data_IF_837667270363
#
_entry.id   IF_837667270363
#
_cell.length_a   1.000
_cell.length_b   1.000
_cell.length_c   1.000
_cell.angle_alpha   90.00
_cell.angle_beta   90.00
_cell.angle_gamma   90.00
#
_symmetry.space_group_name_H-M   'P 1'
#
loop_
_entity.id
_entity.type
_entity.pdbx_description
1 polymer ?
#
# COMPACT_ATOMS: atom_id res chain seq x y z
N UNK A 1 -14.19 -12.86 21.91
CA UNK A 1 -13.20 -13.32 20.55
C UNK A 1 -12.42 -11.60 20.42
N UNK A 2 -11.10 -11.50 19.74
CA UNK A 2 -10.62 -10.36 19.48
C UNK A 2 -10.81 -10.16 18.18
N UNK A 3 -11.81 -9.15 17.88
CA UNK A 3 -11.91 -8.43 16.75
C UNK A 3 -11.05 -9.06 15.11
N UNK A 4 -9.31 -8.79 15.78
CA UNK A 4 -8.76 -9.39 14.33
C UNK A 4 -9.11 -10.79 14.00
N UNK A 5 -9.56 -11.95 14.67
CA UNK A 5 -10.39 -12.61 14.53
C UNK A 5 -11.06 -13.51 14.08
N UNK A 6 -12.37 -12.10 14.27
CA UNK A 6 -13.39 -11.96 13.61
C UNK A 6 -13.15 -11.55 12.02
N UNK A 7 -12.41 -10.50 11.76
CA UNK A 7 -11.38 -10.32 10.56
C UNK A 7 -10.91 -11.44 9.72
N UNK A 8 -10.25 -12.07 10.59
CA UNK A 8 -9.65 -13.03 9.79
C UNK A 8 -10.35 -14.07 9.47
N UNK A 9 -11.49 -14.51 9.97
CA UNK A 9 -12.32 -15.47 9.48
C UNK A 9 -13.42 -15.21 9.14
N UNK A 10 -13.28 -13.82 8.45
CA UNK A 10 -14.87 -13.33 8.30
C UNK A 10 -16.39 -13.41 8.67
N UNK A 11 -16.06 -13.26 10.16
CA UNK A 11 -17.22 -13.80 10.89
C UNK A 11 -18.07 -12.34 10.86
N UNK A 12 -18.95 -12.31 10.11
CA UNK A 12 -19.66 -11.19 9.52
C UNK A 12 -21.04 -10.89 10.46
N UNK A 13 -21.79 -11.99 10.82
CA UNK A 13 -22.88 -12.05 11.90
C UNK A 13 -22.44 -11.19 13.34
N UNK A 14 -21.48 -12.18 13.80
CA UNK A 14 -20.44 -11.49 14.97
C UNK A 14 -20.47 -10.22 14.95
N UNK A 15 -19.64 -9.47 13.58
CA UNK A 15 -19.09 -8.15 13.58
C UNK A 15 -20.38 -7.40 13.61
N UNK A 16 -21.58 -7.78 13.27
CA UNK A 16 -23.17 -6.91 13.13
C UNK A 16 -23.33 -6.69 14.69
N UNK A 17 -23.34 -7.92 15.34
CA UNK A 17 -23.73 -7.96 16.61
C UNK A 17 -22.75 -6.87 17.73
N UNK A 18 -21.70 -7.04 16.84
CA UNK A 18 -20.18 -5.87 17.71
C UNK A 18 -21.02 -4.85 17.12
N UNK A 19 -21.30 -4.12 16.21
CA UNK A 19 -21.72 -2.97 15.80
C UNK A 19 -23.29 -2.62 16.71
N UNK A 20 -23.92 -3.18 16.31
CA UNK A 20 -25.05 -3.15 17.01
C UNK A 20 -25.26 -2.77 18.85
N UNK A 21 -24.60 -3.65 19.18
CA UNK A 21 -24.91 -4.18 20.71
C UNK A 21 -23.86 -3.82 21.72
N UNK A 22 -22.02 -3.34 21.15
CA UNK A 22 -21.16 -3.25 21.96
C UNK A 22 -21.29 -1.66 22.86
N UNK A 23 -21.52 -1.49 23.84
CA UNK A 23 -21.56 -0.35 24.49
C UNK A 23 -20.09 0.51 24.50
N UNK A 24 -19.13 0.01 23.59
CA UNK A 24 -18.17 0.58 23.43
C UNK A 24 -17.63 1.27 22.11
N UNK A 25 -17.51 2.11 22.17
CA UNK A 25 -17.82 2.97 20.68
C UNK A 25 -16.55 2.74 19.50
N UNK A 26 -15.62 2.17 19.89
CA UNK A 26 -14.31 1.91 19.35
C UNK A 26 -14.14 0.92 18.77
N UNK A 27 -15.24 -0.43 19.69
CA UNK A 27 -15.65 -1.96 19.03
C UNK A 27 -16.43 -1.39 17.90
N UNK A 28 -17.78 -0.86 18.15
CA UNK A 28 -18.20 -0.61 16.97
C UNK A 28 -18.08 0.05 15.88
N UNK A 29 -17.11 1.16 15.78
CA UNK A 29 -16.23 1.63 14.61
C UNK A 29 -15.47 0.88 13.79
N UNK A 30 -14.62 -0.40 14.76
CA UNK A 30 -13.84 -1.08 14.08
C UNK A 30 -14.59 -1.99 13.62
N UNK A 31 -15.85 -2.34 13.98
CA UNK A 31 -16.85 -3.55 13.16
C UNK A 31 -17.12 -2.83 12.27
N UNK A 32 -17.58 -1.43 12.02
CA UNK A 32 -18.12 -1.08 10.98
C UNK A 32 -16.96 -1.04 9.91
N UNK A 33 -15.57 -0.42 10.01
CA UNK A 33 -14.65 -0.57 9.25
C UNK A 33 -14.06 -2.22 8.98
N UNK A 34 -14.13 -2.83 9.91
CA UNK A 34 -14.10 -4.48 8.91
C UNK A 34 -15.17 -5.07 7.92
N UNK A 35 -16.40 -4.68 8.16
CA UNK A 35 -17.03 -4.78 7.57
C UNK A 35 -16.82 -4.50 6.26
N UNK A 36 -16.52 -2.88 6.11
CA UNK A 36 -16.50 -2.45 4.62
C UNK A 36 -15.25 -3.01 4.24
N UNK A 37 -14.07 -3.27 5.12
CA UNK A 37 -12.71 -4.05 4.09
C UNK A 37 -12.73 -5.63 3.51
N UNK A 38 -14.18 -5.97 4.11
CA UNK A 38 -14.31 -7.55 4.32
C UNK A 38 -15.15 -8.03 2.77
N UNK A 39 -15.81 -6.44 2.12
CA UNK A 39 -15.93 -6.50 0.78
C UNK A 39 -15.25 -7.05 -0.52
N UNK A 40 -14.23 -6.23 0.19
CA UNK A 40 -13.04 -5.39 -1.12
C UNK A 40 -12.42 -7.53 -1.35
N UNK A 41 -12.44 -8.20 -0.60
CA UNK A 41 -11.96 -9.51 -0.54
C UNK A 41 -12.63 -10.77 -0.54
N UNK A 42 -13.91 -10.63 -0.39
CA UNK A 42 -14.50 -11.91 -0.20
C UNK A 42 -15.86 -11.87 -1.23
N UNK A 43 -15.75 -12.15 -2.62
CA UNK A 43 -16.93 -12.76 -3.53
C UNK A 43 -17.60 -13.55 -2.72
N UNK A 44 -17.74 -13.68 -1.65
CA UNK A 44 -18.92 -15.25 -1.60
C UNK A 44 -18.60 -15.53 0.29
N UNK A 45 -19.92 -15.02 0.98
CA UNK A 45 -20.07 -15.08 2.10
C UNK A 45 -21.61 -15.76 2.48
N UNK A 46 -22.04 -16.64 3.29
CA UNK A 46 -23.57 -16.99 3.61
C UNK A 46 -24.19 -16.18 3.64
N UNK A 47 -23.72 -15.05 4.39
CA UNK A 47 -24.73 -13.80 4.76
C UNK A 47 -25.17 -12.85 3.32
N UNK A 48 -26.24 -12.27 3.15
CA UNK A 48 -26.87 -11.67 2.42
C UNK A 48 -26.08 -10.12 2.05
N UNK A 49 -25.80 -9.60 1.43
CA UNK A 49 -25.40 -8.28 1.25
C UNK A 49 -25.92 -7.71 1.57
N UNK A 50 -27.28 -7.59 1.61
CA UNK A 50 -28.09 -6.37 2.23
C UNK A 50 -28.33 -6.78 3.12
N UNK A 51 -28.30 -7.49 4.07
CA UNK A 51 -28.37 -7.73 5.82
C UNK A 51 -26.81 -7.31 6.56
N UNK A 52 -25.64 -6.99 5.70
CA UNK A 52 -24.87 -5.92 6.41
C UNK A 52 -24.58 -4.77 5.58
N UNK A 53 -25.33 -4.44 4.73
CA UNK A 53 -25.87 -2.97 4.26
C UNK A 53 -26.76 -2.17 5.23
N UNK A 54 -27.69 -3.06 5.63
CA UNK A 54 -28.74 -2.86 6.19
C UNK A 54 -28.24 -2.76 7.74
N UNK A 55 -27.71 -3.36 8.28
CA UNK A 55 -26.75 -3.23 9.23
C UNK A 55 -25.64 -1.57 9.58
N UNK A 56 -25.23 -1.39 8.53
CA UNK A 56 -24.36 -0.22 8.40
C UNK A 56 -25.19 1.09 7.81
N UNK A 57 -26.34 0.85 7.90
CA UNK A 57 -27.43 2.11 6.68
C UNK A 57 -27.90 2.92 8.61
N UNK A 58 -28.25 1.50 9.52
CA UNK A 58 -29.19 1.77 10.89
C UNK A 58 -27.75 2.12 11.86
N UNK A 59 -26.50 1.65 11.38
CA UNK A 59 -25.95 2.59 12.18
C UNK A 59 -25.01 4.11 12.13
N UNK A 60 -25.23 4.26 10.78
CA UNK A 60 -25.01 5.45 9.95
C UNK A 60 -26.10 6.81 10.25
N UNK A 61 -27.29 6.16 10.98
CA UNK A 61 -28.23 6.81 11.48
C UNK A 61 -28.48 7.22 12.69
N UNK A 62 -28.18 6.37 13.51
CA UNK A 62 -29.14 6.16 14.84
C UNK A 62 -27.68 5.43 16.01
N UNK A 63 -26.67 5.74 15.26
CA UNK A 63 -25.27 5.56 16.51
C UNK A 63 -24.95 6.33 17.02
N UNK A 64 -24.69 6.99 18.55
CA UNK A 64 -24.32 8.04 19.20
C UNK A 64 -23.38 8.70 19.43
N UNK A 65 -22.18 8.02 18.85
CA UNK A 65 -20.97 8.24 18.38
C UNK A 65 -20.48 8.69 16.84
N UNK A 66 -20.30 9.57 16.68
CA UNK A 66 -20.28 10.51 15.26
C UNK A 66 -19.21 9.67 14.58
N UNK A 67 -18.47 9.08 15.02
CA UNK A 67 -17.02 8.24 14.55
C UNK A 67 -17.56 6.96 13.91
N UNK A 68 -18.49 6.03 14.76
CA UNK A 68 -19.32 5.09 14.63
C UNK A 68 -20.02 5.29 13.47
N UNK A 69 -20.72 6.48 13.19
CA UNK A 69 -21.29 7.17 12.45
C UNK A 69 -20.83 7.49 10.72
N UNK A 70 -19.86 8.02 10.94
CA UNK A 70 -18.98 8.24 9.56
C UNK A 70 -17.90 7.03 9.29
N UNK A 71 -17.61 6.28 9.93
CA UNK A 71 -17.27 4.52 9.76
C UNK A 71 -18.06 3.86 9.15
N UNK A 72 -19.18 3.93 9.34
CA UNK A 72 -20.27 2.91 8.81
C UNK A 72 -20.54 3.43 6.64
N UNK A 73 -21.03 4.57 7.31
CA UNK A 73 -20.65 5.26 5.88
C UNK A 73 -19.42 5.28 4.82
N UNK A 74 -18.46 5.42 5.58
CA UNK A 74 -17.03 4.69 4.65
C UNK A 74 -17.38 3.31 4.39
N UNK A 75 -18.18 2.68 5.31
CA UNK A 75 -17.87 1.09 4.99
C UNK A 75 -19.30 1.01 3.44
N UNK A 76 -20.40 1.75 3.98
CA UNK A 76 -21.35 1.54 2.21
C UNK A 76 -20.95 2.12 1.59
N UNK A 77 -19.71 2.99 1.78
CA UNK A 77 -19.29 3.60 0.36
C UNK A 77 -18.23 2.04 -0.28
N UNK A 78 -17.43 1.30 0.64
CA UNK A 78 -17.12 0.21 -0.21
C UNK A 78 -17.71 -1.05 -0.84
N UNK A 79 -19.05 -1.06 -0.28
CA UNK A 79 -20.67 -1.70 -0.86
C UNK A 79 -21.27 -1.46 -1.97
N UNK A 80 -20.78 0.14 -2.39
CA UNK A 80 -21.00 0.93 -4.04
C UNK A 80 -21.85 1.74 -3.83
N UNK A 81 -22.46 2.13 -4.96
CA UNK A 81 -23.37 3.23 -5.41
C UNK A 81 -24.75 3.22 -4.55
N UNK A 82 -25.25 1.88 -5.21
CA UNK A 82 -26.70 1.58 -4.53
C UNK A 82 -27.36 1.65 -2.96
N UNK A 83 -25.95 0.74 -2.38
CA UNK A 83 -25.61 1.08 -0.68
C UNK A 83 -25.54 2.48 0.23
N UNK A 84 -25.17 3.27 -0.96
CA UNK A 84 -25.08 4.56 -0.15
C UNK A 84 -26.09 4.90 -0.67
N UNK A 85 -26.92 5.13 -1.90
CA UNK A 85 -28.35 5.64 -2.49
C UNK A 85 -29.37 5.15 -1.33
N UNK A 86 -29.10 3.99 -1.08
CA UNK A 86 -30.14 3.08 0.36
C UNK A 86 -30.34 4.03 1.47
N UNK A 87 -28.85 4.60 1.85
CA UNK A 87 -28.64 5.40 3.06
C UNK A 87 -29.41 6.79 3.02
N UNK A 88 -29.25 7.04 1.82
CA UNK A 88 -29.12 8.48 1.10
C UNK A 88 -30.96 8.72 1.36
N UNK A 89 -31.71 7.77 0.50
CA UNK A 89 -33.04 7.62 0.46
C UNK A 89 -33.90 7.69 2.14
N UNK A 90 -33.16 6.41 3.08
CA UNK A 90 -33.95 6.34 3.92
C UNK A 90 -33.61 7.63 4.64
N UNK A 91 -32.44 8.27 4.70
CA UNK A 91 -32.37 9.72 5.31
C UNK A 91 -33.26 11.13 5.11
N UNK A 92 -33.14 11.16 3.50
CA UNK A 92 -34.25 11.70 2.55
C UNK A 92 -35.32 11.93 2.47
N UNK A 93 -35.49 10.81 2.78
CA UNK A 93 -37.47 10.15 2.93
C UNK A 93 -38.02 10.57 1.35
N UNK A 94 -36.64 10.30 0.41
CA UNK A 94 -37.08 10.11 -1.09
C UNK A 94 -36.33 8.93 -1.74
N UNK A 95 -37.28 8.14 -2.41
CA UNK A 95 -36.97 6.93 -3.52
C UNK A 95 -36.45 7.44 -4.76
N UNK A 96 -35.29 7.17 -4.54
CA UNK A 96 -33.76 7.17 -5.78
C UNK A 96 -33.38 6.17 -6.81
N UNK A 97 -33.62 5.24 -6.02
CA UNK A 97 -33.49 3.77 -6.89
C UNK A 97 -33.66 3.65 -8.28
N UNK A 98 -35.03 4.71 -8.67
CA UNK A 98 -34.97 4.54 -10.68
C UNK A 98 -34.89 5.53 -11.05
N UNK A 99 -33.85 6.18 -10.72
CA UNK A 99 -33.49 7.78 -10.91
C UNK A 99 -32.58 8.03 -11.92
N UNK A 100 -32.47 8.94 -13.33
CA UNK A 100 -31.57 8.96 -14.57
C UNK A 100 -30.59 9.97 -13.04
N UNK A 101 -29.16 9.40 -13.56
CA UNK A 101 -28.00 9.72 -12.67
C UNK A 101 -27.70 11.66 -12.95
N UNK A 102 -28.58 12.25 -14.06
CA UNK A 102 -28.43 13.66 -13.45
C UNK A 102 -29.22 13.97 -12.47
N UNK A 103 -30.18 13.34 -12.18
CA UNK A 103 -31.47 13.75 -11.45
C UNK A 103 -30.47 12.79 -9.94
N UNK A 104 -30.24 11.78 -9.93
CA UNK A 104 -29.31 11.36 -8.75
C UNK A 104 -28.30 12.87 -8.02
N UNK A 105 -27.73 13.03 -9.02
CA UNK A 105 -26.82 14.50 -8.87
C UNK A 105 -27.62 15.19 -8.02
N UNK A 106 -28.55 15.95 -8.41
CA UNK A 106 -29.09 16.83 -8.57
C UNK A 106 -29.63 16.62 -6.78
N UNK A 107 -30.01 15.34 -6.37
CA UNK A 107 -30.73 15.31 -5.58
C UNK A 107 -29.41 15.40 -4.06
N UNK A 108 -28.52 14.73 -4.40
CA UNK A 108 -27.22 14.58 -3.93
C UNK A 108 -26.29 15.87 -3.80
N UNK A 109 -26.40 16.72 -4.65
CA UNK A 109 -26.47 18.55 -4.54
C UNK A 109 -27.17 18.93 -3.33
N UNK A 110 -28.14 18.84 -3.23
CA UNK A 110 -29.05 18.96 -2.24
C UNK A 110 -28.71 18.97 -1.01
N UNK A 111 -28.75 17.39 -0.90
CA UNK A 111 -27.92 16.69 0.43
C UNK A 111 -26.72 17.31 0.77
N UNK A 112 -25.87 17.84 0.22
CA UNK A 112 -24.40 18.76 0.41
C UNK A 112 -25.01 20.01 1.37
N UNK A 113 -26.30 20.52 1.31
CA UNK A 113 -26.60 21.38 2.12
C UNK A 113 -27.49 21.32 3.75
N UNK A 114 -27.51 19.72 3.88
CA UNK A 114 -28.42 18.93 4.89
C UNK A 114 -27.96 19.89 6.19
N UNK A 115 -28.78 19.64 7.49
CA UNK A 115 -28.38 20.04 8.50
C UNK A 115 -27.24 18.88 9.38
N UNK A 116 -27.55 17.81 8.87
CA UNK A 116 -27.10 16.57 9.59
C UNK A 116 -25.61 16.35 8.71
N UNK A 117 -24.69 16.29 9.30
CA UNK A 117 -22.99 16.18 8.82
C UNK A 117 -23.06 14.85 7.89
N UNK A 118 -24.09 13.97 8.80
CA UNK A 118 -24.16 12.26 7.86
C UNK A 118 -24.16 12.14 6.28
N UNK A 119 -25.67 13.20 6.27
CA UNK A 119 -26.06 13.13 4.97
C UNK A 119 -25.48 14.07 4.11
N UNK A 120 -25.03 15.22 4.75
CA UNK A 120 -23.43 15.62 4.03
C UNK A 120 -22.35 14.80 3.49
N UNK A 121 -21.75 14.18 4.28
CA UNK A 121 -20.94 13.05 4.17
C UNK A 121 -21.15 12.00 2.85
N UNK A 122 -22.63 11.64 3.27
CA UNK A 122 -22.53 10.52 2.09
C UNK A 122 -23.17 11.08 0.94
N UNK A 123 -23.82 12.76 0.19
CA UNK A 123 -23.96 13.50 -0.56
C UNK A 123 -22.65 13.42 -1.55
N UNK A 124 -21.86 14.12 -0.42
CA UNK A 124 -20.52 14.45 -0.99
C UNK A 124 -19.78 13.13 -1.80
N UNK A 125 -19.79 11.73 -1.04
CA UNK A 125 -19.48 10.46 -1.49
C UNK A 125 -19.58 10.07 -2.53
N UNK A 126 -21.22 10.28 -2.24
CA UNK A 126 -22.15 10.10 -3.97
C UNK A 126 -21.60 10.75 -5.24
N UNK A 127 -21.49 11.86 -4.86
CA UNK A 127 -21.61 13.04 -5.89
C UNK A 127 -20.14 12.77 -6.41
N UNK A 128 -18.86 11.95 -5.66
CA UNK A 128 -17.39 12.07 -6.28
C UNK A 128 -17.64 10.49 -6.94
N UNK A 129 -18.58 9.78 -6.72
CA UNK A 129 -18.92 8.63 -7.68
C UNK A 129 -19.19 9.00 -8.74
N UNK A 130 -20.23 9.86 -9.01
CA UNK A 130 -20.73 9.87 -10.42
C UNK A 130 -19.74 10.64 -11.15
N UNK A 131 -19.27 11.56 -10.45
CA UNK A 131 -17.96 12.48 -10.98
C UNK A 131 -18.24 13.19 -12.01
N UNK A 132 -19.61 13.83 -12.19
CA UNK A 132 -20.39 15.19 -12.99
C UNK A 132 -19.70 16.25 -12.48
N UNK A 133 -18.90 16.82 -13.58
CA UNK A 133 -18.35 18.48 -13.67
C UNK A 133 -19.72 19.52 -12.88
N UNK A 134 -20.73 19.45 -13.42
CA UNK A 134 -22.12 20.33 -12.87
C UNK A 134 -21.77 20.55 -11.53
N UNK A 135 -21.46 20.02 -10.57
CA UNK A 135 -21.47 19.67 -9.11
C UNK A 135 -20.04 20.19 -8.43
N UNK A 136 -19.25 20.29 -9.30
CA UNK A 136 -17.90 20.61 -8.78
C UNK A 136 -17.91 21.42 -8.22
N UNK A 137 -18.58 23.03 -8.38
CA UNK A 137 -18.33 24.16 -7.61
C UNK A 137 -19.05 23.68 -5.96
N UNK A 138 -20.24 23.03 -5.86
CA UNK A 138 -20.93 22.51 -4.61
C UNK A 138 -20.02 22.06 -4.00
N UNK A 139 -19.57 20.70 -4.26
CA UNK A 139 -18.36 20.37 -3.67
C UNK A 139 -17.05 20.98 -3.41
N UNK A 140 -16.86 22.09 -4.00
CA UNK A 140 -15.98 22.84 -3.82
C UNK A 140 -16.13 23.58 -2.49
N UNK A 141 -17.05 24.26 -2.52
CA UNK A 141 -18.07 25.07 -1.74
C UNK A 141 -17.87 24.57 -0.05
N UNK A 142 -18.25 22.93 0.01
CA UNK A 142 -17.85 22.42 1.18
C UNK A 142 -16.53 21.90 1.87
N UNK A 143 -15.57 22.65 0.94
CA UNK A 143 -14.11 22.26 1.76
C UNK A 143 -14.13 22.97 2.50
N UNK A 144 -15.02 24.36 2.95
CA UNK A 144 -15.14 24.80 4.35
C UNK A 144 -16.39 24.55 5.09
N UNK A 145 -16.73 23.19 5.03
CA UNK A 145 -17.56 22.70 5.92
C UNK A 145 -17.37 22.63 7.38
N UNK A 146 -18.16 23.10 8.55
CA UNK A 146 -18.34 23.23 10.00
C UNK A 146 -17.78 22.19 10.40
N UNK A 147 -17.88 21.07 9.68
CA UNK A 147 -17.40 19.42 10.31
C UNK A 147 -16.43 19.16 9.49
N UNK A 148 -15.39 18.21 10.09
CA UNK A 148 -13.92 17.97 9.54
C UNK A 148 -14.05 16.87 8.82
N UNK A 149 -15.81 15.78 9.31
CA UNK A 149 -15.63 14.68 8.50
C UNK A 149 -15.95 15.06 6.86
N UNK A 150 -16.47 16.07 7.06
CA UNK A 150 -17.45 16.33 5.97
C UNK A 150 -16.14 16.80 4.80
N UNK A 151 -15.54 17.97 5.64
CA UNK A 151 -14.10 18.19 4.53
C UNK A 151 -13.45 17.26 4.14
N UNK A 152 -13.34 16.49 5.38
CA UNK A 152 -12.72 15.28 4.41
C UNK A 152 -12.90 14.38 3.16
N UNK A 153 -14.24 13.87 3.62
CA UNK A 153 -15.05 13.29 2.32
C UNK A 153 -15.34 14.34 1.35
N UNK A 154 -15.36 15.24 0.98
CA UNK A 154 -15.74 16.13 0.19
C UNK A 154 -13.48 16.18 -0.43
N UNK A 155 -12.95 16.64 0.14
CA UNK A 155 -11.56 16.16 -0.66
C UNK A 155 -11.26 14.82 -1.47
N UNK A 156 -11.78 14.22 -0.88
CA UNK A 156 -11.83 12.46 -1.30
C UNK A 156 -12.71 12.45 -2.76
N UNK A 157 -13.95 13.13 -2.29
CA UNK A 157 -14.96 13.45 -3.62
C UNK A 157 -14.01 13.75 -5.01
N UNK A 158 -13.73 15.34 -4.88
CA UNK A 158 -12.60 15.82 -5.42
C UNK A 158 -11.72 15.37 -6.28
N UNK A 159 -10.91 14.34 -5.33
CA UNK A 159 -10.02 13.50 -5.96
C UNK A 159 -10.51 12.85 -6.92
N UNK A 160 -11.48 11.84 -6.56
CA UNK A 160 -12.22 10.97 -7.55
C UNK A 160 -13.07 11.54 -9.40
N UNK A 161 -12.99 12.72 -9.23
CA UNK A 161 -13.91 13.89 -9.90
C UNK A 161 -12.61 14.45 -11.06
N UNK A 162 -11.17 14.48 -10.31
CA UNK A 162 -10.32 14.44 -11.34
C UNK A 162 -10.10 15.46 -12.00
N UNK A 163 -10.77 16.65 -11.43
CA UNK A 163 -10.62 17.73 -12.36
C UNK A 163 -9.78 18.92 -12.20
N UNK A 164 -9.19 19.47 -12.90
CA UNK A 164 -7.77 20.40 -12.46
C UNK A 164 -8.66 21.55 -11.84
N UNK A 165 -9.75 21.91 -12.08
CA UNK A 165 -10.46 23.33 -11.75
C UNK A 165 -10.50 23.38 -10.15
N UNK A 166 -10.67 22.08 -9.15
CA UNK A 166 -10.30 21.75 -7.83
C UNK A 166 -9.30 22.99 -7.32
N UNK A 167 -7.72 22.30 -7.65
CA UNK A 167 -6.68 22.13 -7.03
C UNK A 167 -6.67 23.83 -6.84
N UNK A 168 -6.99 25.15 -7.16
CA UNK A 168 -6.69 25.90 -6.20
C UNK A 168 -7.60 26.18 -4.77
N UNK A 169 -8.55 25.40 -4.80
CA UNK A 169 -9.65 25.09 -3.64
C UNK A 169 -8.98 24.33 -2.48
N UNK A 170 -8.11 23.06 -3.26
CA UNK A 170 -7.88 22.14 -2.31
C UNK A 170 -6.44 22.63 -1.58
N UNK A 171 -5.46 23.39 -2.14
CA UNK A 171 -4.44 23.75 -2.00
C UNK A 171 -4.42 24.78 -0.68
N UNK A 172 -5.65 25.44 -0.83
CA UNK A 172 -6.05 26.78 0.75
C UNK A 172 -6.12 25.58 2.06
N UNK A 173 -6.73 24.10 1.52
CA UNK A 173 -7.18 23.37 2.87
C UNK A 173 -5.86 22.66 2.71
N UNK A 174 -4.47 22.94 2.73
CA UNK A 174 -3.20 21.94 2.84
C UNK A 174 -2.81 22.54 4.13
N UNK A 175 -3.50 23.94 4.47
CA UNK A 175 -2.91 24.79 6.16
C UNK A 175 -3.91 24.32 7.33
N UNK A 176 -5.26 23.58 6.91
CA UNK A 176 -5.92 23.37 7.59
C UNK A 176 -5.59 22.97 9.02
N UNK A 177 -6.66 23.01 9.84
CA UNK A 177 -6.33 22.52 11.44
C UNK A 177 -6.45 21.02 11.36
N UNK A 178 -7.13 20.36 10.73
CA UNK A 178 -7.07 18.78 11.51
C UNK A 178 -6.41 18.09 10.31
N UNK A 179 -5.37 17.04 10.95
CA UNK A 179 -4.91 16.41 10.47
C UNK A 179 -5.09 15.59 9.24
N UNK A 180 -6.19 14.96 9.44
CA UNK A 180 -7.02 14.18 8.69
C UNK A 180 -7.37 14.58 7.04
N UNK A 181 -7.48 15.58 7.08
CA UNK A 181 -8.41 16.58 6.18
C UNK A 181 -7.39 17.14 5.10
N UNK A 182 -6.09 17.77 6.11
CA UNK A 182 -4.64 17.95 5.53
C UNK A 182 -4.10 16.71 4.92
N UNK A 183 -3.99 15.58 5.05
CA UNK A 183 -3.70 14.28 4.76
C UNK A 183 -4.75 13.74 3.53
N UNK A 184 -5.83 13.69 3.11
CA UNK A 184 -7.12 13.91 2.49
C UNK A 184 -6.96 15.08 1.31
N UNK A 185 -6.39 16.40 1.59
CA UNK A 185 -6.17 16.99 0.55
C UNK A 185 -4.89 17.00 -0.54
N UNK A 186 -3.62 16.46 0.12
CA UNK A 186 -2.74 16.23 -0.34
C UNK A 186 -2.92 14.89 -1.10
N UNK A 187 -3.14 14.20 -1.18
CA UNK A 187 -3.52 12.59 -1.73
C UNK A 187 -4.51 13.28 -2.54
N UNK A 188 -5.77 14.13 -2.85
CA UNK A 188 -6.56 14.75 -3.72
C UNK A 188 -5.70 15.24 -4.72
N UNK A 189 -4.94 15.90 -4.39
CA UNK A 189 -3.61 16.62 -5.27
C UNK A 189 -3.17 16.05 -6.04
N UNK A 190 -2.29 14.89 -5.93
CA UNK A 190 -1.54 13.74 -5.77
C UNK A 190 -2.28 12.69 -6.91
N UNK A 191 -3.56 12.45 -6.27
CA UNK A 191 -4.82 11.63 -7.46
C UNK A 191 -4.79 12.43 -8.59
N UNK A 192 -5.64 14.16 -8.49
CA UNK A 192 -5.82 14.88 -9.46
C UNK A 192 -4.10 14.74 -10.25
N UNK A 193 -3.30 14.95 -9.97
CA UNK A 193 -1.66 14.67 -10.92
C UNK A 193 -1.35 15.75 -11.79
N UNK A 194 -2.10 16.68 -11.66
CA UNK A 194 -1.45 17.92 -12.83
C UNK A 194 -0.16 18.51 -12.57
N UNK A 195 0.03 18.69 -12.97
CA UNK A 195 1.72 19.65 -13.27
C UNK A 195 1.36 21.36 -11.83
N UNK A 196 -0.17 21.46 -11.81
CA UNK A 196 -0.37 22.93 -10.81
C UNK A 196 -0.71 22.16 -9.69
N UNK A 197 -1.24 20.35 -9.42
CA UNK A 197 -1.24 20.27 -8.26
C UNK A 197 0.63 19.41 -7.51
N UNK A 198 1.23 19.34 -8.74
CA UNK A 198 2.28 18.93 -8.27
C UNK A 198 3.19 19.80 -7.45
N UNK A 199 3.38 21.04 -8.03
CA UNK A 199 3.77 22.18 -7.81
C UNK A 199 3.29 22.51 -6.09
N UNK A 200 2.18 22.48 -6.10
CA UNK A 200 1.49 22.79 -4.30
C UNK A 200 2.09 21.65 -3.74
N UNK A 201 2.25 20.55 -3.82
CA UNK A 201 2.56 19.20 -2.87
C UNK A 201 4.05 19.44 -2.74
N UNK A 202 5.01 20.30 -4.00
CA UNK A 202 6.42 20.33 -4.08
C UNK A 202 6.72 21.65 -3.12
N UNK A 203 5.60 23.00 -3.02
CA UNK A 203 5.93 23.72 -2.13
C UNK A 203 6.04 23.34 -0.68
N UNK A 204 4.72 22.40 -0.15
CA UNK A 204 4.79 22.03 1.09
C UNK A 204 5.77 20.82 1.49
N UNK A 205 6.67 20.22 0.65
CA UNK A 205 7.11 19.37 0.58
C UNK A 205 9.13 20.53 1.41
N UNK A 206 8.94 21.20 1.24
CA UNK A 206 9.84 22.42 1.89
C UNK A 206 9.64 23.33 2.71
N UNK A 207 8.08 22.87 3.61
CA UNK A 207 7.10 23.42 5.05
C UNK A 207 8.08 23.58 6.05
N UNK A 208 7.74 24.81 6.95
CA UNK A 208 8.82 24.77 7.78
C UNK A 208 8.45 23.83 9.38
N UNK A 209 6.54 23.54 8.76
CA UNK A 209 6.39 22.56 9.78
C UNK A 209 6.36 20.87 9.37
N UNK A 210 6.92 20.37 9.91
CA UNK A 210 7.86 18.96 9.89
C UNK A 210 6.39 17.83 8.99
N UNK A 211 5.04 17.77 10.03
CA UNK A 211 3.97 17.18 9.52
C UNK A 211 3.50 17.46 8.21
N UNK A 212 3.75 18.70 7.24
CA UNK A 212 3.21 19.13 6.29
C UNK A 212 4.17 18.36 5.22
N UNK A 213 5.53 18.76 5.85
CA UNK A 213 6.65 18.32 4.74
C UNK A 213 6.23 16.51 4.92
N UNK A 214 6.17 15.76 5.89
CA UNK A 214 5.76 14.64 5.66
C UNK A 214 4.63 14.22 5.07
N UNK A 215 3.36 15.03 5.02
CA UNK A 215 1.87 14.82 4.49
C UNK A 215 2.90 14.68 2.56
N UNK A 216 3.69 15.50 1.97
CA UNK A 216 3.94 15.84 0.94
C UNK A 216 4.50 14.74 0.55
N UNK A 217 5.53 14.39 1.14
CA UNK A 217 6.48 13.64 0.88
C UNK A 217 5.80 11.90 0.40
N UNK A 218 4.39 11.78 1.52
CA UNK A 218 3.68 10.60 1.55
C UNK A 218 2.62 10.76 0.38
N UNK A 219 1.90 12.02 -0.05
CA UNK A 219 1.21 12.29 -1.45
C UNK A 219 2.05 11.99 -2.59
N UNK A 220 3.40 12.83 -2.50
CA UNK A 220 4.08 12.46 -3.96
C UNK A 220 4.67 10.79 -4.29
N UNK A 221 4.55 10.29 -3.14
CA UNK A 221 4.86 8.64 -3.73
C UNK A 221 3.28 8.23 -4.59
N UNK A 222 1.97 8.39 -4.45
CA UNK A 222 1.20 8.11 -4.77
C UNK A 222 1.51 8.60 -6.38
N UNK A 223 2.09 10.00 -6.66
CA UNK A 223 1.96 10.14 -8.08
C UNK A 223 2.59 9.71 -8.84
N UNK A 224 3.34 8.11 -9.06
CA UNK A 224 3.72 7.50 -9.70
C UNK A 224 5.10 8.25 -11.09
N UNK A 225 5.36 9.50 -10.55
CA UNK A 225 5.64 10.60 -11.47
C UNK A 225 7.00 10.56 -11.19
N UNK A 226 8.43 11.33 -12.89
CA UNK A 226 9.28 10.43 -12.70
C UNK A 226 10.05 11.64 -11.96
N UNK A 227 9.33 13.15 -12.15
CA UNK A 227 9.32 14.07 -11.44
C UNK A 227 9.34 14.51 -9.99
N UNK A 228 8.56 13.55 -9.01
CA UNK A 228 8.31 13.45 -7.59
C UNK A 228 9.82 12.47 -7.13
N UNK A 229 10.76 11.96 -8.21
CA UNK A 229 11.67 11.17 -7.45
C UNK A 229 13.25 11.68 -6.91
N UNK A 230 13.38 13.15 -7.96
CA UNK A 230 14.29 13.93 -7.23
C UNK A 230 13.53 14.66 -5.63
N UNK A 231 12.61 15.20 -5.63
CA UNK A 231 12.12 15.83 -4.58
C UNK A 231 12.08 14.83 -3.29
N UNK A 232 11.55 13.60 -3.45
CA UNK A 232 11.33 12.39 -2.74
C UNK A 232 13.03 11.88 -2.28
N UNK A 233 13.74 12.36 -3.39
CA UNK A 233 14.93 11.59 -2.62
C UNK A 233 15.75 12.64 -2.08
N UNK A 234 15.45 14.42 -2.46
CA UNK A 234 15.77 15.46 -1.19
C UNK A 234 15.48 14.83 -0.05
N UNK A 235 14.39 14.87 -0.27
CA UNK A 235 13.55 14.83 1.81
C UNK A 235 14.31 13.35 2.76
N UNK A 236 15.35 12.12 1.97
CA UNK A 236 15.97 11.40 2.10
C UNK A 236 16.85 12.46 3.39
N UNK A 237 17.44 13.90 3.19
CA UNK A 237 18.20 14.49 4.11
C UNK A 237 17.86 15.41 5.20
N UNK A 238 16.30 15.28 5.20
CA UNK A 238 15.83 15.72 5.69
C UNK A 238 16.03 15.81 7.30
N UNK A 239 15.69 16.75 8.52
CA UNK A 239 16.13 16.96 9.74
C UNK A 239 15.33 16.23 10.48
N UNK A 240 14.13 15.77 9.88
CA UNK A 240 13.25 15.01 10.73
C UNK A 240 13.44 13.67 10.35
N UNK A 241 13.68 12.56 11.14
CA UNK A 241 13.88 11.55 10.63
C UNK A 241 12.61 10.53 10.06
N UNK A 242 11.23 11.06 10.93
CA UNK A 242 10.01 10.56 10.33
C UNK A 242 9.43 11.16 8.67
N UNK A 243 10.16 12.41 8.32
CA UNK A 243 10.42 12.53 7.02
C UNK A 243 11.50 11.71 6.05
N UNK A 244 12.11 11.64 6.36
CA UNK A 244 13.51 10.74 6.03
C UNK A 244 13.32 9.47 5.54
N UNK A 245 12.50 8.85 6.30
CA UNK A 245 11.79 7.55 6.60
C UNK A 245 10.48 7.42 5.51
N UNK A 246 9.56 8.79 5.80
CA UNK A 246 8.19 8.14 4.99
C UNK A 246 8.68 8.87 3.70
N UNK A 247 9.66 9.29 2.96
CA UNK A 247 10.61 9.65 1.94
C UNK A 247 11.05 8.43 1.16
N UNK A 248 11.94 7.06 1.47
CA UNK A 248 11.70 5.85 1.46
C UNK A 248 10.76 5.04 1.38
N UNK A 249 9.72 4.97 1.87
CA UNK A 249 8.65 4.27 1.54
C UNK A 249 7.79 5.15 0.56
N UNK A 250 7.72 6.21 0.46
CA UNK A 250 7.19 6.88 -0.94
C UNK A 250 8.12 6.74 -2.30
N UNK A 251 9.51 6.80 -1.72
CA UNK A 251 10.36 6.06 -3.19
C UNK A 251 9.74 4.79 -3.70
N UNK A 252 9.97 3.57 -2.83
CA UNK A 252 9.14 2.43 -3.02
C UNK A 252 8.02 1.85 -3.62
N UNK A 253 7.26 3.07 -3.08
CA UNK A 253 5.23 3.16 -3.36
C UNK A 253 4.89 3.52 -5.12
N UNK A 254 6.01 4.80 -4.86
CA UNK A 254 5.99 5.45 -6.58
C UNK A 254 6.69 4.43 -7.45
N UNK A 255 7.64 3.41 -7.44
CA UNK A 255 8.16 1.96 -7.86
C UNK A 255 7.23 1.34 -8.49
N UNK A 256 5.69 0.84 -7.46
CA UNK A 256 4.50 0.69 -7.42
C UNK A 256 3.34 1.08 -8.26
N UNK A 257 3.44 2.38 -8.41
CA UNK A 257 2.34 3.43 -9.13
C UNK A 257 2.99 4.17 -10.61
N UNK A 258 4.08 3.62 -10.55
CA UNK A 258 4.99 4.46 -12.23
C UNK A 258 4.37 3.14 -12.90
N UNK A 259 3.51 3.99 -14.20
CA UNK A 259 3.11 3.89 -15.41
C UNK A 259 3.99 2.47 -16.26
N UNK A 260 3.62 1.36 -16.61
CA UNK A 260 4.06 0.84 -17.52
C UNK A 260 5.52 1.66 -18.35
N UNK A 261 5.31 2.42 -18.99
CA UNK A 261 6.13 3.78 -20.37
C UNK A 261 7.02 4.15 -19.44
N UNK A 262 7.20 5.04 -17.68
CA UNK A 262 7.20 5.37 -17.33
C UNK A 262 8.84 4.56 -16.27
N UNK A 263 7.97 3.36 -15.93
CA UNK A 263 8.44 2.47 -15.05
C UNK A 263 10.05 2.47 -14.95
N UNK A 264 11.06 1.95 -16.00
CA UNK A 264 12.26 2.01 -16.27
C UNK A 264 12.89 3.76 -16.20
N UNK A 265 12.45 4.03 -16.56
CA UNK A 265 13.16 5.58 -16.15
C UNK A 265 13.03 6.29 -14.55
N UNK A 266 11.45 5.66 -14.40
CA UNK A 266 11.44 5.99 -12.71
C UNK A 266 12.90 5.41 -11.63
N UNK A 267 12.88 3.62 -11.98
CA UNK A 267 13.75 3.13 -11.87
C UNK A 267 14.94 3.38 -11.67
N UNK A 268 15.60 3.71 -13.03
CA UNK A 268 17.07 4.25 -13.61
C UNK A 268 17.23 5.39 -12.53
N UNK A 269 16.26 6.62 -12.22
CA UNK A 269 16.42 7.66 -11.51
C UNK A 269 16.50 7.77 -10.00
N UNK A 270 15.53 6.42 -9.66
CA UNK A 270 15.64 6.42 -7.62
C UNK A 270 17.14 5.67 -7.89
N UNK A 271 17.21 4.83 -8.75
CA UNK A 271 18.81 4.21 -8.21
C UNK A 271 19.70 5.69 -8.36
N UNK A 272 20.13 5.94 -9.34
CA UNK A 272 21.20 7.19 -9.24
C UNK A 272 20.93 8.19 -8.01
N UNK A 273 19.93 8.50 -7.83
CA UNK A 273 19.53 9.68 -6.87
C UNK A 273 19.84 8.57 -5.08
N UNK A 274 19.88 7.53 -4.80
CA UNK A 274 20.29 6.72 -3.66
C UNK A 274 21.43 6.35 -3.21
N UNK A 275 22.57 6.36 -4.87
CA UNK A 275 23.56 6.48 -4.65
C UNK A 275 23.95 7.57 -4.28
N UNK A 276 23.62 8.54 -4.49
CA UNK A 276 24.28 10.15 -3.63
C UNK A 276 23.72 10.55 -2.42
N UNK A 277 22.88 9.40 -1.94
CA UNK A 277 22.10 9.95 -1.11
C UNK A 277 22.76 9.22 0.21
N UNK A 278 22.63 9.70 1.55
CA UNK A 278 22.88 8.45 2.69
C UNK A 278 22.48 7.33 3.06
N UNK A 279 23.42 6.21 2.93
CA UNK A 279 23.22 5.04 3.13
C UNK A 279 22.26 4.52 4.43
N UNK A 280 22.88 4.86 5.29
CA UNK A 280 22.01 4.68 6.32
C UNK A 280 20.35 5.31 6.38
N UNK A 281 19.87 6.45 6.05
CA UNK A 281 18.64 6.60 6.21
C UNK A 281 18.03 6.14 4.44
N UNK A 282 18.87 5.43 4.07
CA UNK A 282 18.48 4.61 2.64
C UNK A 282 18.10 3.09 2.86
N UNK A 283 19.11 2.47 3.16
CA UNK A 283 19.44 0.87 3.66
C UNK A 283 18.27 0.51 5.28
N UNK A 284 18.78 0.80 5.84
CA UNK A 284 16.90 0.58 7.21
C UNK A 284 15.74 0.80 7.04
N UNK A 285 15.10 1.60 6.65
CA UNK A 285 13.81 1.80 5.55
C UNK A 285 13.56 0.50 4.66
N UNK A 286 14.66 0.18 3.97
CA UNK A 286 14.22 -0.77 2.98
C UNK A 286 14.26 -2.32 3.84
N UNK A 287 14.80 -2.42 4.59
CA UNK A 287 14.98 -3.64 5.44
C UNK A 287 13.74 -3.48 6.40
N UNK A 288 13.53 -2.73 6.66
CA UNK A 288 11.95 -3.05 7.49
C UNK A 288 10.51 -2.77 6.65
N UNK A 289 10.90 -2.26 5.62
CA UNK A 289 9.58 -3.13 4.53
C UNK A 289 9.51 -4.18 4.42
N UNK A 290 11.03 -4.65 3.78
CA UNK A 290 11.19 -6.09 3.82
C UNK A 290 10.54 -7.34 4.57
N UNK A 291 10.62 -6.28 6.50
CA UNK A 291 10.29 -7.47 7.28
C UNK A 291 8.88 -7.15 7.63
N UNK A 292 8.08 -6.48 7.44
CA UNK A 292 7.37 -5.67 7.78
C UNK A 292 5.86 -5.38 7.33
N UNK A 293 6.20 -5.20 5.96
CA UNK A 293 5.12 -4.63 4.84
C UNK A 293 4.11 -5.80 4.39
N UNK A 294 2.95 -5.62 4.70
CA UNK A 294 2.03 -6.69 4.13
C UNK A 294 1.95 -6.70 2.33
N UNK A 295 2.19 -5.45 1.82
CA UNK A 295 2.20 -5.18 0.65
C UNK A 295 3.41 -5.83 -0.54
N UNK A 296 3.03 -6.66 -1.08
CA UNK A 296 3.94 -7.56 -2.15
C UNK A 296 4.52 -6.71 -3.47
N UNK A 297 3.73 -5.49 -3.48
CA UNK A 297 5.16 -4.82 -4.70
C UNK A 297 5.81 -4.35 -3.94
N UNK A 298 5.48 -3.85 -2.32
CA UNK A 298 6.68 -2.79 -1.67
C UNK A 298 7.97 -3.86 -1.43
N UNK A 299 7.28 -4.74 -0.95
CA UNK A 299 8.53 -5.79 -0.49
C UNK A 299 9.57 -6.06 -1.78
N UNK A 300 8.59 -6.37 -2.67
CA UNK A 300 9.85 -6.81 -3.87
C UNK A 300 10.23 -5.55 -4.35
N UNK A 301 9.71 -4.53 -4.47
CA UNK A 301 10.71 -3.30 -4.61
C UNK A 301 12.06 -2.84 -4.08
N UNK A 302 11.80 -3.00 -2.56
CA UNK A 302 12.86 -3.08 -1.57
C UNK A 302 14.23 -3.68 -1.43
N UNK A 303 13.74 -5.64 -2.06
CA UNK A 303 14.63 -6.51 -1.95
C UNK A 303 15.21 -5.64 -3.42
N UNK A 304 14.70 -5.27 -4.78
CA UNK A 304 15.46 -4.91 -5.44
C UNK A 304 16.11 -3.51 -5.45
N UNK A 305 16.12 -2.86 -4.73
CA UNK A 305 16.60 -1.92 -4.23
C UNK A 305 18.16 -2.34 -3.16
N UNK A 306 17.86 -3.01 -2.49
CA UNK A 306 18.53 -3.67 -1.51
C UNK A 306 20.14 -3.96 -2.02
N UNK A 307 19.66 -4.60 -3.12
CA UNK A 307 20.89 -5.46 -4.32
C UNK A 307 21.68 -4.23 -4.64
N UNK A 308 21.12 -2.93 -4.97
CA UNK A 308 21.99 -1.71 -5.65
C UNK A 308 22.55 -0.78 -4.78
N UNK A 309 22.14 -0.57 -3.53
CA UNK A 309 22.32 0.96 -2.91
C UNK A 309 23.16 0.53 -1.76
N UNK A 310 23.07 -0.98 -1.27
CA UNK A 310 23.66 -1.33 -0.19
C UNK A 310 25.45 -1.38 -0.22
N UNK A 311 25.69 -0.37 0.14
CA UNK A 311 27.35 -0.87 0.36
C UNK A 311 28.12 -1.48 1.31
N UNK A 312 29.00 -1.20 1.54
CA UNK A 312 30.00 -2.19 2.37
C UNK A 312 29.94 -2.03 4.05
N UNK A 313 29.54 -1.04 4.10
CA UNK A 313 28.89 -0.85 5.83
C UNK A 313 28.03 -1.45 5.90
N UNK A 314 26.81 -1.38 5.38
CA UNK A 314 25.33 -1.83 5.57
C UNK A 314 25.03 -3.30 4.41
N UNK A 315 26.23 -3.77 4.24
CA UNK A 315 25.96 -5.23 3.47
C UNK A 315 25.67 -6.70 3.94
N UNK A 316 26.48 -6.77 5.35
CA UNK A 316 25.89 -7.72 6.10
C UNK A 316 24.87 -7.52 6.72
N UNK A 317 23.85 -6.51 6.93
CA UNK A 317 22.17 -6.38 7.13
C UNK A 317 21.34 -6.63 6.24
N UNK A 318 21.71 -6.16 5.34
CA UNK A 318 21.33 -6.20 3.81
C UNK A 318 21.14 -7.60 3.43
N UNK A 319 22.52 -8.00 3.52
CA UNK A 319 22.07 -9.48 3.32
C UNK A 319 21.24 -10.85 4.35
N UNK A 320 21.32 -9.94 5.28
CA UNK A 320 20.36 -11.15 6.39
C UNK A 320 18.77 -10.89 6.13
N UNK A 321 18.73 -9.69 5.63
CA UNK A 321 17.48 -9.42 5.48
C UNK A 321 16.97 -10.36 3.94
N UNK A 322 17.45 -9.72 3.09
CA UNK A 322 17.42 -10.73 1.71
C UNK A 322 17.54 -12.48 2.23
N UNK A 323 18.21 -12.92 2.88
CA UNK A 323 18.46 -14.36 2.75
C UNK A 323 17.02 -14.72 3.60
N UNK A 324 16.37 -13.89 4.70
CA UNK A 324 15.23 -14.04 5.13
C UNK A 324 13.96 -13.69 3.96
N UNK A 325 14.03 -12.57 3.27
CA UNK A 325 13.48 -12.66 2.34
C UNK A 325 13.02 -14.03 1.20
N UNK A 326 13.99 -15.22 1.18
CA UNK A 326 14.06 -16.24 -0.04
C UNK A 326 12.98 -17.14 0.46
N UNK A 327 12.53 -17.04 1.24
CA UNK A 327 11.00 -17.81 2.38
C UNK A 327 9.98 -16.73 1.70
N UNK A 328 9.76 -15.49 1.47
CA UNK A 328 8.99 -14.80 1.10
C UNK A 328 7.57 -15.12 0.26
N UNK A 329 6.39 -15.41 0.26
CA UNK A 329 5.09 -16.48 -0.30
C UNK A 329 4.64 -15.52 -1.60
N UNK A 330 5.41 -14.45 -2.03
CA UNK A 330 5.58 -14.23 -3.26
C UNK A 330 6.64 -14.70 -3.85
N UNK A 331 6.28 -15.96 -5.20
CA UNK A 331 7.99 -16.24 -6.28
C UNK A 331 9.11 -14.76 -6.74
N UNK A 332 8.14 -13.61 -6.81
CA UNK A 332 8.87 -12.28 -7.70
C UNK A 332 9.47 -11.95 -6.19
N UNK A 333 9.64 -11.52 -5.14
CA UNK A 333 9.85 -11.22 -4.09
C UNK A 333 11.15 -11.92 -4.04
N UNK A 334 10.80 -13.17 -3.60
CA UNK A 334 11.30 -14.67 -3.62
C UNK A 334 12.93 -14.38 -4.49
N UNK A 335 12.61 -14.30 -5.82
CA UNK A 335 13.19 -14.04 -7.06
C UNK A 335 14.25 -12.85 -6.84
N UNK A 336 13.81 -11.80 -6.44
CA UNK A 336 14.61 -10.63 -6.91
C UNK A 336 15.60 -10.62 -5.26
N UNK A 337 14.64 -10.89 -4.23
CA UNK A 337 16.31 -11.06 -2.96
C UNK A 337 17.31 -11.85 -3.31
N UNK A 338 16.79 -13.38 -4.12
CA UNK A 338 17.77 -14.05 -4.56
C UNK A 338 19.05 -13.23 -5.89
N UNK A 339 18.66 -12.44 -6.57
CA UNK A 339 19.22 -11.67 -7.43
C UNK A 339 20.28 -10.80 -7.22
N UNK A 340 19.36 -9.98 -5.51
CA UNK A 340 20.47 -8.88 -5.24
C UNK A 340 21.27 -9.53 -4.01
N UNK A 341 20.90 -10.61 -3.68
CA UNK A 341 21.94 -11.13 -2.83
C UNK A 341 23.70 -11.44 -3.72
N UNK A 342 22.78 -11.59 -5.10
CA UNK A 342 23.86 -12.34 -5.46
C UNK A 342 24.73 -10.79 -6.56
N UNK A 343 24.13 -9.89 -6.52
CA UNK A 343 24.95 -8.47 -6.46
C UNK A 343 25.87 -8.29 -4.99
N UNK A 344 25.13 -8.15 -3.81
CA UNK A 344 25.55 -8.01 -2.73
C UNK A 344 26.92 -8.75 -2.33
N UNK A 345 27.10 -9.41 -3.50
CA UNK A 345 28.42 -10.64 -2.76
C UNK A 345 29.24 -10.09 -1.78
N UNK A 346 29.90 -10.56 -1.24
CA UNK A 346 30.88 -9.96 -0.24
C UNK A 346 31.38 -11.20 1.00
N UNK A 347 32.14 -10.83 2.01
CA UNK A 347 32.63 -11.95 2.55
C UNK A 347 31.75 -12.31 3.73
N UNK A 348 31.77 -13.78 3.71
CA UNK A 348 30.79 -14.96 4.36
C UNK A 348 29.48 -15.35 4.20
N UNK A 349 28.64 -14.32 3.16
CA UNK A 349 27.91 -14.98 2.36
C UNK A 349 27.66 -16.24 1.73
N UNK A 350 28.67 -16.40 0.83
CA UNK A 350 28.96 -18.00 0.25
C UNK A 350 28.96 -18.61 1.82
N UNK A 351 29.63 -18.96 3.53
CA UNK A 351 29.45 -19.48 3.87
C UNK A 351 28.01 -19.63 4.47
N UNK A 352 27.54 -18.64 4.64
CA UNK A 352 26.03 -18.52 5.21
C UNK A 352 25.06 -19.16 4.40
N UNK A 353 25.10 -19.26 2.86
CA UNK A 353 24.43 -19.70 1.76
C UNK A 353 24.67 -21.55 1.93
N UNK A 354 25.93 -21.74 2.39
CA UNK A 354 25.75 -22.79 2.25
C UNK A 354 25.34 -23.68 3.64
N UNK A 355 25.46 -23.26 4.69
CA UNK A 355 25.01 -23.54 5.60
C UNK A 355 23.35 -23.33 5.85
N UNK A 356 22.64 -22.66 4.80
CA UNK A 356 21.07 -22.48 4.70
C UNK A 356 20.64 -24.02 3.58
N UNK A 357 21.72 -24.21 2.94
CA UNK A 357 21.52 -25.30 2.00
C UNK A 357 21.63 -26.54 2.93
N UNK A 358 22.34 -26.62 3.55
CA UNK A 358 22.76 -27.95 4.25
C UNK A 358 21.69 -28.50 5.64
N UNK A 359 21.07 -27.38 5.94
CA UNK A 359 20.47 -27.31 6.89
C UNK A 359 18.58 -27.55 6.42
N UNK A 360 18.48 -29.03 7.41
CA UNK A 360 17.64 -29.90 6.61
C UNK A 360 16.16 -29.31 7.30
N UNK A 361 16.58 -28.33 8.37
CA UNK A 361 14.99 -27.57 8.40
C UNK A 361 14.67 -26.29 8.26
N UNK A 362 14.78 -26.00 7.62
CA UNK A 362 14.91 -24.94 6.54
C UNK A 362 13.91 -25.12 5.28
N UNK A 363 12.88 -24.13 5.04
CA UNK A 363 12.20 -24.08 3.95
C UNK A 363 12.82 -24.79 2.75
N UNK A 364 11.85 -25.68 1.76
CA UNK A 364 13.02 -26.16 0.65
C UNK A 364 13.05 -24.89 -0.96
N UNK A 365 12.16 -24.46 -0.60
CA UNK A 365 12.32 -23.12 -1.41
C UNK A 365 13.22 -22.35 -1.49
N UNK A 366 13.44 -21.93 -0.24
CA UNK A 366 14.55 -20.96 0.71
C UNK A 366 16.05 -21.70 0.16
N UNK A 367 15.81 -22.85 0.21
CA UNK A 367 17.36 -23.99 -0.16
C UNK A 367 17.40 -24.00 -1.53
N UNK A 368 16.33 -23.93 -2.07
CA UNK A 368 16.49 -23.80 -3.74
C UNK A 368 16.75 -22.53 -3.98
N UNK A 369 16.19 -21.36 -3.94
CA UNK A 369 16.77 -20.32 -4.13
C UNK A 369 18.45 -19.98 -3.45
N UNK A 370 18.79 -20.17 -2.53
CA UNK A 370 20.37 -20.11 -1.98
C UNK A 370 21.11 -21.01 -2.79
N UNK A 371 20.54 -21.83 -3.36
CA UNK A 371 21.13 -22.70 -4.34
C UNK A 371 21.60 -21.80 -6.05
N UNK A 372 20.60 -21.33 -5.71
CA UNK A 372 20.45 -20.33 -7.52
C UNK A 372 21.84 -19.52 -7.13
N UNK A 373 21.74 -18.77 -5.44
CA UNK A 373 22.48 -17.62 -5.59
C UNK A 373 24.24 -18.30 -5.47
N UNK A 374 24.16 -19.16 -4.59
CA UNK A 374 25.52 -19.92 -4.85
C UNK A 374 26.11 -20.25 -6.23
N UNK A 375 25.56 -20.69 -6.95
CA UNK A 375 25.92 -20.75 -8.77
C UNK A 375 26.45 -19.79 -9.17
N UNK A 376 26.03 -18.38 -8.74
CA UNK A 376 26.38 -17.27 -9.18
C UNK A 376 27.72 -16.65 -8.79
N UNK A 377 27.52 -16.24 -7.61
CA UNK A 377 28.64 -16.03 -6.61
C UNK A 377 30.00 -16.94 -5.85
N UNK A 378 29.52 -18.50 -5.67
CA UNK A 378 30.27 -19.35 -5.17
C UNK A 378 31.80 -19.90 -5.81
N UNK A 379 32.99 -20.27 -5.02
CA UNK A 379 33.79 -20.47 -5.34
C UNK A 379 34.26 -22.17 -5.19
N UNK A 380 35.52 -22.15 -5.36
CA UNK A 380 36.12 -24.02 -4.84
C UNK A 380 35.21 -24.51 -3.64
N UNK A 381 34.54 -23.16 -3.04
CA UNK A 381 34.43 -24.23 -1.58
C UNK A 381 33.16 -24.46 -2.09
N UNK A 382 32.17 -23.80 -2.57
CA UNK A 382 30.51 -23.91 -2.81
C UNK A 382 30.53 -24.77 -3.56
N UNK A 383 31.86 -25.29 -4.66
CA UNK A 383 32.07 -26.78 -5.98
C UNK A 383 32.49 -27.85 -4.79
N UNK A 384 33.23 -27.73 -3.99
CA UNK A 384 33.22 -29.19 -3.11
C UNK A 384 31.96 -29.29 -2.11
N UNK A 385 31.61 -28.35 -1.27
CA UNK A 385 30.07 -28.56 -0.85
C UNK A 385 28.85 -28.89 -0.88
N UNK A 386 28.78 -28.21 -2.34
CA UNK A 386 27.36 -28.77 -3.10
C UNK A 386 27.81 -29.99 -3.35
N UNK A 387 28.83 -30.51 -4.51
CA UNK A 387 29.11 -32.05 -4.82
C UNK A 387 28.13 -33.01 -3.74
N UNK A 388 29.02 -32.63 -2.60
CA UNK A 388 28.70 -33.62 -1.39
C UNK A 388 26.96 -33.93 -1.12
N UNK A 389 26.89 -32.54 -1.66
CA UNK A 389 25.20 -32.21 -0.92
C UNK A 389 24.49 -32.68 -1.90
N UNK A 390 24.44 -32.60 -3.19
CA UNK A 390 24.03 -33.42 -4.66
C UNK A 390 23.79 -35.47 -4.55
N UNK A 391 24.94 -35.61 -3.88
CA UNK A 391 24.96 -36.95 -3.20
C UNK A 391 23.69 -37.73 -2.17
N UNK A 392 23.57 -36.53 -1.14
CA UNK A 392 23.50 -36.99 -0.12
C UNK A 392 21.81 -36.84 0.42
N UNK A 393 21.44 -35.33 -0.82
CA UNK A 393 19.87 -34.91 -0.27
C UNK A 393 18.73 -35.94 -0.94
N UNK A 394 17.86 -36.25 -0.33
CA UNK A 394 16.95 -36.55 -0.71
C UNK A 394 16.07 -36.58 -1.68
N UNK A 395 15.85 -35.36 -1.64
CA UNK A 395 15.40 -34.25 -2.31
C UNK A 395 15.29 -34.31 -4.12
N UNK A 396 14.65 -34.75 -5.17
CA UNK A 396 15.07 -34.26 -6.47
C UNK A 396 15.12 -32.99 -6.82
N UNK A 397 14.28 -32.43 -6.34
CA UNK A 397 14.19 -30.99 -6.71
C UNK A 397 15.67 -30.65 -6.32
N UNK A 398 15.87 -30.49 -4.84
CA UNK A 398 17.53 -29.84 -4.34
C UNK A 398 18.62 -30.22 -4.97
N UNK A 399 18.67 -31.77 -5.50
CA UNK A 399 19.67 -32.51 -6.51
C UNK A 399 19.76 -31.68 -7.75
N UNK A 400 18.75 -31.31 -8.39
CA UNK A 400 18.28 -31.33 -9.68
C UNK A 400 19.08 -29.17 -9.61
N UNK A 401 19.01 -28.75 -8.57
CA UNK A 401 19.47 -27.23 -8.46
C UNK A 401 20.55 -27.43 -7.83
N UNK A 402 21.22 -28.30 -7.47
CA UNK A 402 22.19 -28.43 -6.96
C UNK A 402 23.48 -28.57 -8.02
N UNK A 403 23.29 -29.38 -8.90
CA UNK A 403 23.88 -29.69 -10.29
C UNK A 403 23.58 -28.68 -11.53
N UNK A 404 22.82 -27.87 -11.13
CA UNK A 404 22.41 -26.50 -12.08
C UNK A 404 23.26 -25.93 -11.49
N UNK A 405 23.58 -25.27 -10.05
CA UNK A 405 24.41 -24.73 -9.46
C UNK A 405 25.81 -24.82 -9.54
N UNK A 406 26.35 -26.32 -9.38
CA UNK A 406 27.65 -27.08 -9.93
C UNK A 406 28.14 -26.79 -11.23
N UNK A 407 27.26 -27.07 -12.47
CA UNK A 407 27.50 -26.41 -13.93
C UNK A 407 27.69 -25.51 -14.28
N UNK A 408 27.15 -24.44 -13.38
CA UNK A 408 27.75 -22.94 -13.47
C UNK A 408 29.10 -22.56 -12.62
N UNK A 409 29.59 -23.64 -11.70
CA UNK A 409 31.03 -22.96 -10.76
C UNK A 409 31.77 -23.58 -11.70
N UNK A 410 31.73 -24.49 -12.70
CA UNK A 410 32.67 -25.69 -13.65
C UNK A 410 32.99 -26.74 -13.16
N UNK A 411 32.02 -26.98 -12.39
CA UNK A 411 31.89 -28.38 -11.86
C UNK A 411 30.80 -29.44 -12.44
N UNK A 412 30.87 -30.91 -13.18
CA UNK A 412 30.41 -31.01 -13.65
C UNK A 412 29.37 -30.87 -14.67
N UNK A 413 29.48 -31.69 -16.06
CA UNK A 413 28.53 -31.83 -16.93
C UNK A 413 26.79 -33.10 -16.48
N UNK A 414 25.68 -31.99 -16.99
CA UNK A 414 25.09 -32.92 -16.20
C UNK A 414 25.03 -34.28 -16.65
N UNK A 415 24.62 -35.33 -15.41
CA UNK A 415 24.25 -37.03 -16.38
C UNK A 415 23.48 -36.87 -17.58
N UNK A 416 23.50 -37.14 -18.78
CA UNK A 416 23.12 -37.68 -19.71
C UNK A 416 22.10 -38.46 -19.59
N UNK A 417 21.35 -38.84 -18.84
CA UNK A 417 20.41 -40.24 -18.54
C UNK A 417 19.10 -40.19 -18.15
N UNK A 418 18.27 -40.48 -19.33
CA UNK A 418 16.79 -41.16 -19.02
C UNK A 418 15.97 -39.57 -18.04
N UNK A 419 15.35 -39.12 -19.13
CA UNK A 419 13.83 -38.37 -18.78
C UNK A 419 13.20 -39.40 -19.53
N UNK A 420 12.66 -40.48 -19.22
CA UNK A 420 11.16 -40.71 -19.85
C UNK A 420 10.19 -40.46 -19.41
#
# INVERSE_FOLDING_TARGET
MTLFKLERNAEFEKLITHLEESSNPDIRKRSAEILGSLESETGGTNLSHDEVVDALVEASKADDDGRVRAAAIDALDQYGQDALEQFIGELSEQDIDDVAEWKKAQILARGLNAEQAELRMAAATGLGRIGEDNVLNQLVARLEDPDSRVRKRVARALARVESPECVPALSRNLHEDQYDVRVEVAYALADIGTQNALAELVEIADDDDEVLRRIAVDALGRLGSVEAVEILAGALSDETEMVRRTAMFSLVQLLSEAPPNASHQVREKIVDELEEANERDSVQPLIEILGRSTETAQRRNAAWLLGRIADDAFRTEAQDALIETLADDDEMTSKFAATSLALLDGDGLEQRLIKLVETDTKDEEMRVKALFVLGKIGGDRSRKRLSKFVERTESDRLRKRGFSALSKLGGMEMPSGDLA
#
